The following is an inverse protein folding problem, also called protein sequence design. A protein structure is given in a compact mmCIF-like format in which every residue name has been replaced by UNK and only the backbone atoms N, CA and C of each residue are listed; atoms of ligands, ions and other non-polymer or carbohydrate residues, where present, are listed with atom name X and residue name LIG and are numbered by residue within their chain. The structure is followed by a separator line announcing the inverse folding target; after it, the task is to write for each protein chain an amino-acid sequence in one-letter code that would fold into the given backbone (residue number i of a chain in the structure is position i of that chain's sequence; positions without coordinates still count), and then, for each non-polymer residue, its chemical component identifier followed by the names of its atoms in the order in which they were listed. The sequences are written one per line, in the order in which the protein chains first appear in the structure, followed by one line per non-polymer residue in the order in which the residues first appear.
data_IF_402606758739
#
_entry.id   IF_402606758739
#
_cell.length_a   1.000
_cell.length_b   1.000
_cell.length_c   1.000
_cell.angle_alpha   90.00
_cell.angle_beta   90.00
_cell.angle_gamma   90.00
#
_symmetry.space_group_name_H-M   'P 1'
#
loop_
_entity.id
_entity.type
_entity.pdbx_description
1 polymer ?
#
# COMPACT_ATOMS: atom_id res chain seq x y z
N UNK A 1 -30.88 -13.68 -45.68
CA UNK A 1 -31.79 -14.18 -45.13
C UNK A 1 -30.01 -13.91 -43.80
N UNK A 2 -30.45 -13.41 -43.09
CA UNK A 2 -29.88 -13.61 -41.51
C UNK A 2 -30.36 -14.07 -40.60
N UNK A 3 -29.41 -15.74 -40.17
CA UNK A 3 -29.80 -16.62 -39.46
C UNK A 3 -29.75 -15.55 -37.71
N UNK A 4 -30.66 -16.04 -37.49
CA UNK A 4 -30.86 -15.59 -36.22
C UNK A 4 -29.93 -16.14 -34.85
N UNK A 5 -29.29 -16.27 -34.68
CA UNK A 5 -28.36 -16.86 -33.57
C UNK A 5 -29.16 -16.89 -32.42
N UNK A 6 -29.97 -18.09 -32.00
CA UNK A 6 -30.70 -18.63 -30.81
C UNK A 6 -29.73 -18.38 -30.10
N UNK A 7 -29.53 -17.54 -28.56
CA UNK A 7 -28.44 -17.70 -27.58
C UNK A 7 -29.80 -18.09 -26.82
N UNK A 8 -28.98 -19.11 -25.39
CA UNK A 8 -29.87 -19.56 -24.32
C UNK A 8 -29.14 -19.20 -23.32
N UNK A 9 -29.20 -19.07 -21.98
CA UNK A 9 -28.75 -19.16 -21.14
C UNK A 9 -28.38 -20.59 -20.65
N UNK A 10 -27.54 -21.32 -20.18
CA UNK A 10 -28.11 -22.56 -19.41
C UNK A 10 -26.87 -22.50 -18.14
N UNK A 11 -27.56 -23.09 -16.85
CA UNK A 11 -27.21 -23.57 -15.63
C UNK A 11 -26.42 -24.50 -15.88
N UNK A 12 -24.62 -24.14 -15.33
CA UNK A 12 -23.68 -24.87 -15.54
C UNK A 12 -23.39 -25.17 -14.17
N UNK A 13 -22.85 -26.23 -13.25
CA UNK A 13 -22.77 -26.75 -12.28
C UNK A 13 -21.12 -27.29 -12.65
N UNK A 14 -20.34 -26.13 -12.10
CA UNK A 14 -18.81 -26.13 -11.67
C UNK A 14 -17.98 -27.22 -11.13
N UNK A 15 -17.19 -27.85 -11.29
CA UNK A 15 -16.74 -29.19 -10.10
C UNK A 15 -16.39 -27.76 -8.99
N UNK A 16 -16.06 -28.56 -7.68
CA UNK A 16 -15.41 -28.10 -6.67
C UNK A 16 -14.33 -27.94 -6.58
N UNK A 17 -13.71 -26.56 -7.04
CA UNK A 17 -12.39 -26.27 -7.13
C UNK A 17 -11.97 -25.76 -5.61
N UNK A 18 -11.64 -27.38 -4.72
CA UNK A 18 -11.30 -26.98 -3.87
C UNK A 18 -9.84 -26.47 -3.89
N UNK A 19 -9.59 -25.57 -2.92
CA UNK A 19 -7.77 -25.49 -2.45
C UNK A 19 -8.21 -25.72 -1.60
N UNK A 20 -6.89 -26.96 -1.08
CA UNK A 20 -6.72 -28.08 0.10
C UNK A 20 -7.51 -26.37 1.38
N UNK A 21 -7.79 -27.32 2.13
CA UNK A 21 -8.00 -26.94 3.35
C UNK A 21 -7.52 -26.23 4.40
N UNK A 22 -5.98 -26.28 4.07
CA UNK A 22 -4.68 -25.99 4.71
C UNK A 22 -5.08 -24.85 5.41
N UNK A 23 -4.42 -24.03 6.26
CA UNK A 23 -4.85 -22.88 6.62
C UNK A 23 -3.47 -22.40 5.89
N UNK A 24 -3.38 -20.99 5.21
CA UNK A 24 -2.62 -20.24 4.23
C UNK A 24 -1.52 -20.20 5.43
N UNK A 25 -0.40 -20.43 5.30
CA UNK A 25 0.88 -19.55 6.10
C UNK A 25 0.80 -18.51 6.33
N UNK A 26 0.56 -17.50 7.09
CA UNK A 26 0.79 -16.07 7.63
C UNK A 26 1.80 -15.51 8.05
N UNK A 27 2.45 -14.66 7.72
CA UNK A 27 3.76 -14.29 8.16
C UNK A 27 3.28 -13.43 9.43
N UNK A 28 3.62 -13.74 10.72
CA UNK A 28 3.21 -13.22 12.46
C UNK A 28 3.74 -11.54 12.21
N UNK A 29 3.22 -11.01 12.86
CA UNK A 29 3.05 -9.83 12.91
C UNK A 29 4.22 -9.53 13.54
N UNK A 30 4.98 -9.72 14.31
CA UNK A 30 5.89 -9.51 14.67
C UNK A 30 7.31 -9.51 13.74
N UNK A 31 7.18 -10.09 12.85
CA UNK A 31 8.06 -10.15 11.42
C UNK A 31 8.14 -8.98 10.92
N UNK A 32 6.79 -8.17 10.99
CA UNK A 32 7.08 -6.71 10.43
C UNK A 32 7.46 -5.53 11.35
N UNK A 33 7.31 -5.95 12.49
CA UNK A 33 8.07 -5.26 13.85
C UNK A 33 9.42 -5.33 13.34
N UNK A 34 10.06 -6.61 13.24
CA UNK A 34 11.46 -6.67 12.82
C UNK A 34 11.71 -6.12 11.80
N UNK A 35 11.23 -6.08 10.90
CA UNK A 35 11.61 -5.13 9.59
C UNK A 35 11.42 -3.83 9.37
N UNK A 36 10.40 -3.51 10.57
CA UNK A 36 10.51 -1.94 10.82
C UNK A 36 11.25 -1.81 11.70
N UNK A 37 11.97 -2.31 12.43
CA UNK A 37 13.41 -1.31 13.28
C UNK A 37 14.55 -1.84 12.65
N UNK A 38 14.44 -2.47 11.54
CA UNK A 38 15.75 -2.60 10.83
C UNK A 38 16.03 -1.42 9.78
N UNK A 39 14.87 -1.10 9.07
CA UNK A 39 14.30 0.16 8.85
C UNK A 39 15.25 1.37 9.11
N UNK A 40 14.18 1.52 10.17
CA UNK A 40 14.89 2.88 11.25
C UNK A 40 16.21 2.68 11.82
N UNK A 41 17.06 1.30 11.63
CA UNK A 41 18.59 1.11 11.71
C UNK A 41 19.22 1.35 10.89
N UNK A 42 18.69 1.37 9.53
CA UNK A 42 19.23 1.49 8.74
C UNK A 42 19.43 3.21 8.35
N UNK A 43 17.67 3.32 8.33
CA UNK A 43 17.62 5.21 8.57
C UNK A 43 18.76 5.74 9.30
N UNK A 44 19.05 5.61 10.38
CA UNK A 44 20.25 5.95 11.63
C UNK A 44 21.46 6.12 11.06
N UNK A 45 21.51 4.95 10.27
CA UNK A 45 23.27 4.83 10.18
C UNK A 45 23.43 5.79 9.09
N UNK A 46 22.54 6.14 7.97
CA UNK A 46 22.33 7.05 6.96
C UNK A 46 22.05 8.77 7.29
N UNK A 47 21.92 8.63 8.55
CA UNK A 47 21.20 9.99 8.93
C UNK A 47 20.06 10.73 8.10
N UNK A 48 18.82 9.80 8.01
CA UNK A 48 17.43 9.73 7.57
C UNK A 48 16.70 10.28 8.54
N UNK A 49 16.28 11.20 8.42
CA UNK A 49 14.91 11.75 9.19
C UNK A 49 13.68 11.03 9.19
N UNK A 50 13.13 10.47 7.56
CA UNK A 50 12.20 10.36 6.77
C UNK A 50 12.38 8.75 5.87
N UNK A 51 11.56 7.52 5.84
CA UNK A 51 11.42 7.44 4.52
C UNK A 51 9.90 7.01 3.96
N UNK A 52 10.53 7.36 2.54
CA UNK A 52 9.41 7.08 2.12
C UNK A 52 8.93 6.21 1.00
N UNK A 53 8.65 4.73 1.33
CA UNK A 53 8.08 3.88 0.63
C UNK A 53 7.29 4.00 -0.44
N UNK A 54 7.38 3.95 -1.30
CA UNK A 54 6.64 4.10 -2.65
C UNK A 54 5.69 2.98 -3.31
N UNK A 55 4.40 2.99 -3.78
CA UNK A 55 4.07 1.34 -4.46
C UNK A 55 2.91 1.06 -5.50
N UNK A 56 2.86 0.92 -6.57
CA UNK A 56 1.99 0.88 -7.25
C UNK A 56 1.77 -0.88 -7.29
N UNK A 57 0.84 -0.89 -8.70
CA UNK A 57 0.44 -2.03 -8.82
C UNK A 57 1.46 -2.33 -9.32
N UNK A 58 2.57 -2.54 -10.11
CA UNK A 58 3.63 -3.30 -10.36
C UNK A 58 5.03 -3.06 -9.70
N UNK A 59 5.20 -2.22 -8.71
CA UNK A 59 6.46 -1.96 -7.48
C UNK A 59 5.51 -2.05 -6.23
N UNK A 60 5.39 -3.03 -5.79
CA UNK A 60 4.66 -3.04 -4.45
C UNK A 60 5.22 -3.54 -3.76
N UNK A 61 6.48 -4.65 -4.10
CA UNK A 61 7.69 -5.25 -2.97
C UNK A 61 7.89 -4.73 -1.94
N UNK A 62 8.31 -3.44 -1.61
CA UNK A 62 9.39 -2.44 -0.69
C UNK A 62 7.87 -2.56 0.27
N UNK A 63 6.82 -1.85 -0.20
CA UNK A 63 5.63 -1.77 0.76
C UNK A 63 4.87 -3.10 1.75
N UNK A 64 5.03 -4.22 0.64
CA UNK A 64 4.58 -5.45 0.83
C UNK A 64 5.02 -5.97 1.93
N UNK A 65 6.72 -5.57 1.72
CA UNK A 65 7.79 -6.70 2.67
C UNK A 65 7.71 -5.78 3.87
N UNK A 66 7.05 -4.32 3.86
CA UNK A 66 7.17 -3.53 4.97
C UNK A 66 5.96 -3.81 6.11
N UNK A 67 4.87 -3.92 5.26
CA UNK A 67 3.38 -3.77 5.90
C UNK A 67 2.71 -4.54 5.55
N UNK A 68 2.99 -5.69 5.06
CA UNK A 68 1.98 -7.18 4.34
C UNK A 68 0.80 -6.01 3.23
N UNK A 69 0.52 -4.92 2.65
CA UNK A 69 -0.51 -4.36 1.94
C UNK A 69 0.46 -4.14 1.07
N UNK A 70 -0.53 -4.67 -0.31
CA UNK A 70 -0.50 -4.26 -1.60
C UNK A 70 -1.17 -3.26 -2.50
N UNK A 71 -0.95 -2.36 -2.85
CA UNK A 71 -2.26 -1.43 -2.94
C UNK A 71 -2.84 -1.91 -4.21
N UNK A 72 -2.99 -3.04 -5.26
CA UNK A 72 -3.77 -3.58 -6.03
C UNK A 72 -3.77 -3.27 -7.55
N UNK A 73 -4.53 -1.84 -7.14
CA UNK A 73 -5.02 -1.56 -8.83
C UNK A 73 -4.59 -0.02 -8.61
N UNK A 74 -4.07 0.59 -7.82
CA UNK A 74 -3.96 2.21 -7.04
C UNK A 74 -2.77 2.12 -6.91
N UNK A 75 -2.49 3.48 -6.58
CA UNK A 75 -1.14 3.91 -5.68
C UNK A 75 -1.21 3.92 -4.05
N UNK A 76 -0.10 3.43 -3.59
CA UNK A 76 0.41 3.98 -2.05
C UNK A 76 1.63 4.01 -1.51
N UNK A 77 1.47 5.02 -0.18
CA UNK A 77 2.97 5.44 -0.04
C UNK A 77 2.59 5.45 1.54
N UNK A 78 3.81 4.54 1.85
CA UNK A 78 4.55 4.68 2.99
C UNK A 78 5.20 5.54 4.02
N UNK A 79 4.95 7.01 4.63
CA UNK A 79 6.33 7.75 5.81
C UNK A 79 6.49 6.82 7.08
N UNK A 80 7.55 6.11 6.94
CA UNK A 80 8.61 5.75 8.33
C UNK A 80 9.38 6.78 8.54
N UNK A 81 8.75 7.15 9.77
CA UNK A 81 9.85 8.16 10.87
C UNK A 81 10.72 7.11 11.67
N UNK A 82 11.82 8.24 12.61
CA UNK A 82 12.66 7.14 13.75
C UNK A 82 11.61 6.81 14.36
N UNK A 83 10.66 7.26 15.12
CA UNK A 83 9.96 7.20 16.12
C UNK A 83 8.15 7.03 15.94
N UNK A 84 7.53 6.04 15.99
CA UNK A 84 6.12 6.25 16.56
C UNK A 84 5.55 5.55 15.10
N UNK A 85 4.10 5.55 15.07
CA UNK A 85 3.66 4.61 13.52
C UNK A 85 3.73 5.44 12.61
N UNK A 86 4.85 4.21 11.70
CA UNK A 86 4.18 4.28 9.94
C UNK A 86 3.20 4.95 9.72
N UNK A 87 3.08 6.17 8.85
CA UNK A 87 1.64 6.74 8.11
C UNK A 87 1.46 5.95 6.76
N UNK A 88 0.71 5.41 6.76
CA UNK A 88 0.08 4.60 4.89
C UNK A 88 -1.20 5.31 4.73
N UNK A 89 -0.43 6.18 3.36
CA UNK A 89 -1.71 6.89 2.45
C UNK A 89 -2.23 5.81 1.24
N UNK A 90 -3.63 6.07 1.04
CA UNK A 90 -4.16 4.76 0.50
C UNK A 90 -5.46 5.68 -0.35
N UNK A 91 -5.78 5.20 -1.49
CA UNK A 91 -6.71 5.80 -2.09
C UNK A 91 -7.87 4.88 -1.73
N UNK A 92 -8.82 5.35 -2.16
CA UNK A 92 -10.58 5.38 -2.58
C UNK A 92 -10.84 3.83 -2.09
N UNK A 93 -10.30 3.05 -3.21
CA UNK A 93 -10.33 1.61 -3.18
C UNK A 93 -9.86 0.90 -2.71
N UNK A 94 -8.12 1.03 -2.33
CA UNK A 94 -7.89 0.48 -1.27
C UNK A 94 -8.23 0.77 0.33
N UNK A 95 -9.51 1.59 1.02
CA UNK A 95 -8.96 1.99 2.05
C UNK A 95 -9.58 0.51 3.02
N UNK A 96 -10.77 0.09 2.27
CA UNK A 96 -10.91 -1.42 3.29
C UNK A 96 -9.82 -2.40 3.29
N UNK A 97 -9.28 -2.49 2.04
CA UNK A 97 -8.32 -4.04 1.89
C UNK A 97 -7.12 -3.59 2.54
N UNK A 98 -6.85 -2.42 2.67
CA UNK A 98 -5.84 -1.94 3.40
C UNK A 98 -5.39 -2.67 5.33
N UNK A 99 -6.78 -3.34 5.75
CA UNK A 99 -6.82 -4.14 6.79
C UNK A 99 -5.91 -5.00 6.55
N UNK A 100 -5.45 -5.83 5.86
CA UNK A 100 -4.72 -6.85 5.75
C UNK A 100 -3.46 -6.26 6.46
N UNK A 101 -2.93 -4.94 6.21
CA UNK A 101 -1.54 -4.63 7.01
C UNK A 101 -1.42 -5.48 8.53
N UNK A 102 0.05 -5.94 8.46
CA UNK A 102 0.26 -6.59 9.44
C UNK A 102 1.19 -5.98 10.38
N UNK A 103 1.63 -4.68 9.86
CA UNK A 103 2.13 -3.93 10.87
C UNK A 103 1.17 -2.75 11.11
N UNK A 104 1.17 -2.19 12.79
CA UNK A 104 0.35 -1.22 12.82
C UNK A 104 1.20 -0.31 12.29
N UNK A 105 0.16 0.64 11.34
CA UNK A 105 0.33 1.89 10.63
C UNK A 105 -1.10 3.42 11.02
N UNK A 106 -0.28 4.27 10.89
CA UNK A 106 -1.61 5.59 10.93
C UNK A 106 -2.05 5.27 9.56
N UNK A 107 -3.50 4.97 9.13
CA UNK A 107 -3.84 5.18 7.39
C UNK A 107 -4.40 6.69 7.62
N UNK A 108 -3.92 7.31 6.20
CA UNK A 108 -4.68 8.42 5.57
C UNK A 108 -4.73 8.28 4.40
N UNK A 109 -6.40 8.55 4.37
CA UNK A 109 -6.77 8.57 2.80
C UNK A 109 -6.32 10.00 1.90
N UNK A 110 -5.74 9.52 1.08
CA UNK A 110 -5.19 10.01 -0.09
C UNK A 110 -5.51 10.01 -1.16
N UNK A 111 -6.80 10.76 -1.31
CA UNK A 111 -7.71 10.65 -2.95
C UNK A 111 -6.90 10.76 -4.26
N UNK A 112 -5.84 11.15 -4.32
CA UNK A 112 -5.05 11.51 -5.14
C UNK A 112 -4.77 10.19 -5.89
N UNK A 113 -4.38 9.09 -5.36
CA UNK A 113 -3.80 7.59 -5.76
C UNK A 113 -5.05 6.65 -5.96
N UNK A 114 -6.06 7.32 -6.31
CA UNK A 114 -7.55 6.16 -6.43
C UNK A 114 -7.48 6.23 -7.99
N UNK A 115 -7.80 5.79 -8.34
CA UNK A 115 -8.59 4.93 -9.67
C UNK A 115 -8.95 6.46 -10.29
N UNK A 116 -9.08 6.41 -12.32
CA UNK A 116 -9.42 7.58 -12.52
C UNK A 116 -10.75 7.38 -12.28
N UNK A 117 -11.72 8.73 -12.21
CA UNK A 117 -12.76 9.02 -11.59
C UNK A 117 -13.44 9.11 -10.59
N UNK A 118 -12.59 8.53 -9.69
CA UNK A 118 -12.95 8.71 -8.34
C UNK A 118 -13.06 10.34 -7.91
N UNK A 119 -13.58 10.23 -6.60
CA UNK A 119 -13.57 11.68 -6.00
C UNK A 119 -12.11 12.01 -5.47
N UNK A 120 -11.51 12.92 -5.72
CA UNK A 120 -10.05 13.73 -5.43
C UNK A 120 -9.94 14.68 -4.81
N UNK A 121 -11.49 15.39 -4.53
CA UNK A 121 -11.61 17.02 -4.12
C UNK A 121 -10.93 17.40 -2.65
N UNK A 122 -10.69 16.52 -1.73
CA UNK A 122 -10.47 16.60 -0.55
C UNK A 122 -8.74 16.05 -0.57
N UNK A 123 -8.21 15.82 -1.05
CA UNK A 123 -6.23 15.66 -1.27
C UNK A 123 -5.80 17.03 -1.47
N UNK A 124 -5.17 16.89 -0.36
CA UNK A 124 -4.09 18.25 -0.25
C UNK A 124 -2.73 17.83 -1.14
N UNK A 125 -1.96 18.77 -2.12
CA UNK A 125 -1.06 18.64 -2.53
C UNK A 125 0.25 17.55 -2.01
N UNK A 126 0.74 16.83 -3.00
CA UNK A 126 1.40 15.73 -1.80
C UNK A 126 2.28 16.06 -1.36
N UNK A 127 3.04 17.06 -1.86
CA UNK A 127 4.11 17.77 -0.62
C UNK A 127 3.84 18.29 0.56
N UNK A 128 2.51 19.03 0.66
CA UNK A 128 1.69 19.01 1.89
C UNK A 128 1.66 17.83 2.83
N UNK A 129 1.27 16.62 1.98
CA UNK A 129 1.01 15.40 2.90
C UNK A 129 1.57 14.56 3.29
N UNK A 130 2.96 14.69 2.49
CA UNK A 130 4.66 14.32 3.06
C UNK A 130 4.72 15.50 4.75
N UNK A 131 4.78 16.44 4.26
CA UNK A 131 5.32 17.51 5.41
C UNK A 131 4.20 16.81 6.73
N UNK A 132 3.28 17.24 6.90
CA UNK A 132 2.20 16.44 7.35
C UNK A 132 1.78 15.20 7.89
N UNK A 133 3.24 14.45 7.36
CA UNK A 133 3.74 12.89 7.89
C UNK A 133 4.79 12.85 8.24
N UNK A 134 5.34 14.41 8.50
CA UNK A 134 7.12 14.05 8.73
C UNK A 134 8.24 14.12 8.06
N UNK A 135 8.18 14.03 6.74
CA UNK A 135 8.98 14.30 5.40
C UNK A 135 10.11 15.66 5.83
N UNK A 136 10.61 15.85 6.24
CA UNK A 136 11.30 17.16 5.94
C UNK A 136 11.28 18.01 4.68
N UNK A 137 11.06 19.27 4.47
CA UNK A 137 10.75 19.61 3.44
C UNK A 137 12.09 20.70 2.97
N UNK A 138 12.64 21.06 4.05
CA UNK A 138 14.13 21.62 3.47
C UNK A 138 15.00 21.56 4.45
N UNK A 139 16.43 22.27 4.05
CA UNK A 139 17.68 22.32 5.23
C UNK A 139 18.58 21.15 5.11
N UNK A 140 19.11 20.76 6.19
CA UNK A 140 19.99 19.30 6.61
C UNK A 140 19.42 18.16 6.58
N UNK A 141 17.97 18.28 6.96
CA UNK A 141 17.37 17.46 7.21
C UNK A 141 17.30 15.98 5.76
N UNK A 142 17.50 14.81 5.99
CA UNK A 142 17.17 14.50 4.39
C UNK A 142 16.19 12.71 4.85
N UNK A 143 15.67 13.02 3.31
CA UNK A 143 14.71 11.76 3.23
C UNK A 143 15.34 10.65 2.57
N UNK A 144 15.01 9.54 2.82
CA UNK A 144 15.12 8.53 1.78
C UNK A 144 13.76 8.30 0.75
N UNK A 145 14.35 7.55 -0.12
CA UNK A 145 12.99 6.77 -1.38
C UNK A 145 12.93 5.88 -1.47
N UNK A 146 12.18 4.81 -1.40
CA UNK A 146 12.11 3.67 -2.22
C UNK A 146 11.11 2.91 -2.79
N UNK A 147 10.50 2.20 -3.94
CA UNK A 147 10.06 2.12 -4.90
C UNK A 147 9.74 2.84 -5.78
N UNK A 148 10.23 4.04 -6.10
CA UNK A 148 10.32 4.70 -6.97
C UNK A 148 10.79 3.65 -8.35
N UNK A 149 10.03 4.47 -9.83
CA UNK A 149 10.55 4.01 -11.11
C UNK A 149 11.99 4.42 -11.93
#
# INVERSE_FOLDING_TARGET
MTASQNFCLKRVTYPKIGFPHEPRPEIPAAVFARRLARLRASMAGQNLEAMVVYADREHFANLAWLTNYDPRFEEALAVVRPTGKPVLFIGNEGWSYSNIARLAVERRLYQTFSLLGQPRSSSPPLAQALRDAGVPASGRQRAGVAGWK
#
